data_IF_059550811508
#
_entry.id   IF_059550811508
#
_cell.length_a   1.000
_cell.length_b   1.000
_cell.length_c   1.000
_cell.angle_alpha   90.00
_cell.angle_beta   90.00
_cell.angle_gamma   90.00
#
_symmetry.space_group_name_H-M   'P 1'
#
loop_
_entity.id
_entity.type
_entity.pdbx_description
1 polymer ?
#
# COMPACT_ATOMS: atom_id res chain seq x y z
N UNK A 1 18.22 -22.44 21.87
CA UNK A 1 17.89 -21.14 23.30
C UNK A 1 18.69 -19.91 22.44
N UNK A 2 19.75 -19.95 22.32
CA UNK A 2 21.00 -18.91 22.04
C UNK A 2 20.43 -18.37 20.61
N UNK A 3 20.05 -18.62 19.74
CA UNK A 3 19.67 -18.50 18.15
C UNK A 3 18.69 -17.36 18.26
N UNK A 4 17.40 -18.12 19.04
CA UNK A 4 15.88 -17.50 19.36
C UNK A 4 16.15 -16.26 19.63
N UNK A 5 17.10 -15.79 20.72
CA UNK A 5 17.46 -14.66 22.12
C UNK A 5 18.04 -13.41 20.87
N UNK A 6 18.81 -13.84 19.61
CA UNK A 6 19.58 -13.00 18.43
C UNK A 6 18.49 -12.54 17.65
N UNK A 7 17.07 -13.00 17.64
CA UNK A 7 16.88 -13.24 16.66
C UNK A 7 15.38 -11.75 17.12
N UNK A 8 14.89 -11.98 18.25
CA UNK A 8 14.17 -11.34 19.03
C UNK A 8 14.61 -10.10 19.23
N UNK A 9 16.36 -9.46 19.83
CA UNK A 9 17.00 -8.36 20.00
C UNK A 9 17.11 -7.74 18.64
N UNK A 10 17.56 -8.32 17.49
CA UNK A 10 17.28 -7.96 16.30
C UNK A 10 15.52 -6.82 16.38
N UNK A 11 14.80 -8.07 16.31
CA UNK A 11 13.66 -7.54 15.81
C UNK A 11 13.01 -6.45 16.50
N UNK A 12 13.15 -6.56 18.11
CA UNK A 12 13.47 -5.80 18.92
C UNK A 12 14.16 -4.01 18.68
N UNK A 13 15.04 -3.55 18.15
CA UNK A 13 15.79 -3.00 17.82
C UNK A 13 15.62 -2.41 16.18
N UNK A 14 14.79 -2.72 15.11
CA UNK A 14 14.01 -2.84 14.36
C UNK A 14 13.19 -1.96 14.56
N UNK A 15 11.93 -2.31 15.17
CA UNK A 15 11.03 -1.89 15.65
C UNK A 15 10.97 -0.54 16.54
N UNK A 16 12.40 -0.24 16.97
CA UNK A 16 12.27 0.37 18.02
C UNK A 16 13.34 1.79 17.03
N UNK A 17 13.87 1.01 15.95
CA UNK A 17 13.84 2.67 15.12
C UNK A 17 13.00 2.93 14.40
N UNK A 18 11.77 1.74 13.81
CA UNK A 18 10.55 2.33 13.43
C UNK A 18 9.38 3.60 13.94
N UNK A 19 9.47 2.93 15.56
CA UNK A 19 9.06 3.61 16.32
C UNK A 19 9.43 5.09 16.70
N UNK A 20 10.96 5.16 16.61
CA UNK A 20 11.51 6.48 16.63
C UNK A 20 11.06 7.62 15.04
N UNK A 21 11.20 7.07 13.83
CA UNK A 21 10.93 7.66 12.70
C UNK A 21 9.57 8.20 13.05
N UNK A 22 8.47 7.13 13.09
CA UNK A 22 7.15 7.74 13.88
C UNK A 22 7.55 8.60 14.52
N UNK A 23 7.99 8.84 15.68
CA UNK A 23 7.46 9.72 16.59
C UNK A 23 7.82 10.74 16.10
N UNK A 24 9.47 11.54 15.55
CA UNK A 24 9.57 12.05 14.64
C UNK A 24 8.56 12.57 13.58
N UNK A 25 8.09 11.82 12.65
CA UNK A 25 7.27 12.16 11.70
C UNK A 25 5.95 13.10 12.62
N UNK A 26 5.32 12.11 13.25
CA UNK A 26 4.33 12.67 14.23
C UNK A 26 4.46 14.22 15.20
N UNK A 27 6.13 14.29 15.37
CA UNK A 27 6.36 15.54 15.96
C UNK A 27 6.52 16.64 14.96
N UNK A 28 7.25 16.27 14.15
CA UNK A 28 6.89 17.59 12.70
C UNK A 28 5.72 17.81 12.84
N UNK A 29 4.82 16.99 12.55
CA UNK A 29 3.13 17.34 11.83
C UNK A 29 2.74 18.18 12.97
N UNK A 30 3.05 17.89 14.35
CA UNK A 30 2.36 18.81 15.39
C UNK A 30 2.96 20.28 15.52
N UNK A 31 4.43 20.48 15.32
CA UNK A 31 4.79 21.40 15.36
C UNK A 31 4.22 22.57 14.02
N UNK A 32 3.31 22.12 13.20
CA UNK A 32 3.31 22.62 11.75
C UNK A 32 2.00 22.95 11.94
N UNK A 33 0.94 21.89 12.57
CA UNK A 33 -0.28 21.75 12.16
C UNK A 33 -0.60 22.01 13.54
N UNK A 34 -2.05 22.65 13.45
CA UNK A 34 -3.33 22.55 14.90
C UNK A 34 -3.51 21.00 14.79
N UNK A 35 -3.90 20.76 16.22
CA UNK A 35 -3.85 19.39 16.51
C UNK A 35 -5.27 18.87 16.56
N UNK A 36 -5.92 19.22 15.69
CA UNK A 36 -7.08 18.47 15.22
C UNK A 36 -6.62 17.95 13.89
N UNK A 37 -5.86 19.32 13.05
CA UNK A 37 -5.43 18.72 11.56
C UNK A 37 -4.39 18.12 11.40
N UNK A 38 -3.26 17.86 12.66
CA UNK A 38 -2.55 17.03 12.71
C UNK A 38 -2.51 15.47 13.15
N UNK A 39 -3.40 15.37 13.53
CA UNK A 39 -4.37 14.06 14.17
C UNK A 39 -4.84 13.57 12.65
N UNK A 40 -5.36 13.98 11.66
CA UNK A 40 -6.10 13.79 10.25
C UNK A 40 -4.58 13.27 9.72
N UNK A 41 -3.38 13.99 9.67
CA UNK A 41 -2.57 13.80 8.52
C UNK A 41 -1.45 12.59 9.49
N UNK A 42 -1.98 12.25 10.83
CA UNK A 42 -1.24 11.31 11.41
C UNK A 42 -2.04 10.32 10.99
N UNK A 43 -3.11 10.65 11.08
CA UNK A 43 -4.23 8.95 11.11
C UNK A 43 -4.03 8.40 9.53
N UNK A 44 -3.70 9.49 8.49
CA UNK A 44 -3.83 9.30 6.72
C UNK A 44 -2.23 8.64 6.32
N UNK A 45 -1.10 8.97 7.21
CA UNK A 45 -0.06 8.95 6.84
C UNK A 45 0.76 7.89 7.48
N UNK A 46 0.90 7.66 8.37
CA UNK A 46 1.30 6.89 9.74
C UNK A 46 0.06 5.52 10.11
N UNK A 47 -1.06 6.00 9.93
CA UNK A 47 -2.41 5.09 10.06
C UNK A 47 -2.27 5.40 12.09
N UNK A 48 -1.55 6.39 12.35
CA UNK A 48 -1.99 5.94 14.15
C UNK A 48 -2.96 7.63 14.16
N UNK A 49 -4.34 6.74 14.68
CA UNK A 49 -5.51 7.26 14.93
C UNK A 49 -5.77 7.96 16.22
N UNK A 50 -4.66 7.27 17.54
CA UNK A 50 -4.72 8.02 18.67
C UNK A 50 -4.48 8.60 19.30
N UNK A 51 -3.98 9.75 18.50
CA UNK A 51 -3.95 11.52 18.65
C UNK A 51 -5.11 12.24 17.98
N UNK A 52 -6.20 11.47 17.07
CA UNK A 52 -7.27 12.65 16.32
C UNK A 52 -8.24 12.13 17.19
N UNK A 53 -8.89 13.90 17.55
CA UNK A 53 -10.42 14.20 18.99
C UNK A 53 -11.09 13.36 18.21
N UNK A 54 -11.99 12.95 19.42
CA UNK A 54 -13.21 11.61 19.17
C UNK A 54 -14.01 12.32 18.31
N UNK A 55 -14.42 14.04 18.08
CA UNK A 55 -15.04 14.60 17.42
C UNK A 55 -14.81 14.79 16.17
N UNK A 56 -13.68 14.79 15.65
CA UNK A 56 -13.65 14.43 14.46
C UNK A 56 -13.38 13.00 13.41
N UNK A 57 -13.23 12.24 14.66
CA UNK A 57 -13.72 10.75 14.40
C UNK A 57 -14.98 10.17 13.70
N UNK A 58 -15.69 11.03 15.26
CA UNK A 58 -17.42 11.28 14.74
C UNK A 58 -17.72 11.75 13.53
N UNK A 59 -17.74 12.85 13.21
CA UNK A 59 -17.54 13.75 12.10
C UNK A 59 -17.42 12.89 10.98
N UNK A 60 -16.40 12.28 11.06
CA UNK A 60 -15.72 11.08 9.72
C UNK A 60 -16.83 10.49 9.47
N UNK A 61 -17.21 9.60 10.66
CA UNK A 61 -17.77 8.42 10.92
C UNK A 61 -19.69 8.98 10.21
N UNK A 62 -20.09 9.84 10.67
CA UNK A 62 -21.31 10.82 10.66
C UNK A 62 -21.47 10.48 8.95
N UNK A 63 -20.28 11.81 8.29
CA UNK A 63 -20.53 11.40 7.02
C UNK A 63 -20.05 10.63 6.37
N UNK A 64 -19.87 9.18 6.71
CA UNK A 64 -19.92 8.03 6.09
C UNK A 64 -18.17 8.38 5.25
N UNK A 65 -16.88 8.80 5.65
CA UNK A 65 -15.87 9.69 5.49
C UNK A 65 -14.63 8.43 6.39
N UNK A 66 -15.56 7.82 7.55
CA UNK A 66 -14.40 7.11 8.19
C UNK A 66 -13.23 6.05 7.47
N UNK A 67 -14.01 5.70 6.47
CA UNK A 67 -12.61 5.10 5.63
C UNK A 67 -11.60 5.61 5.51
N UNK A 68 -11.66 6.84 5.10
CA UNK A 68 -10.62 7.47 4.60
C UNK A 68 -9.43 8.12 5.96
N UNK A 69 -9.66 7.80 7.03
CA UNK A 69 -8.75 7.88 8.43
C UNK A 69 -8.07 6.87 8.50
N UNK A 70 -7.91 5.73 7.64
CA UNK A 70 -7.06 4.88 7.73
C UNK A 70 -6.24 4.30 6.75
N UNK A 71 -5.14 3.91 6.73
CA UNK A 71 -4.57 3.81 5.81
C UNK A 71 -5.24 2.63 4.40
N UNK A 72 -5.43 3.06 3.56
CA UNK A 72 -6.61 2.17 2.71
C UNK A 72 -5.41 1.76 1.42
N UNK A 73 -6.41 0.71 0.46
CA UNK A 73 -5.87 0.53 -0.88
C UNK A 73 -5.37 1.37 -1.80
N UNK A 74 -6.27 2.19 -1.37
CA UNK A 74 -6.43 3.67 -2.59
C UNK A 74 -4.92 4.76 -2.36
N UNK A 75 -4.26 4.96 -1.01
CA UNK A 75 -2.75 5.33 -0.64
C UNK A 75 -2.01 4.16 -1.13
N UNK A 76 -1.91 2.88 -0.88
CA UNK A 76 -1.02 1.92 -0.70
C UNK A 76 -0.99 2.08 -2.50
N UNK A 77 -2.32 2.16 -3.49
CA UNK A 77 -1.58 1.93 -4.67
C UNK A 77 -0.98 3.44 -5.43
N UNK A 78 -1.71 4.60 -4.66
CA UNK A 78 -1.31 5.73 -5.53
C UNK A 78 0.04 6.22 -4.98
N UNK A 79 1.01 5.45 -3.96
CA UNK A 79 2.15 5.52 -3.88
C UNK A 79 3.20 4.85 -4.64
N UNK A 80 2.30 3.60 -4.48
CA UNK A 80 3.52 2.49 -5.44
C UNK A 80 3.16 3.15 -6.37
N UNK A 81 1.89 3.85 -7.20
CA UNK A 81 1.80 4.35 -8.51
C UNK A 81 2.94 5.35 -8.94
N UNK A 82 2.71 6.48 -8.15
CA UNK A 82 3.16 7.50 -7.99
C UNK A 82 5.21 7.31 -8.49
N UNK A 83 5.34 6.19 -7.44
CA UNK A 83 6.73 5.74 -7.16
C UNK A 83 7.08 5.28 -8.37
N UNK A 84 6.56 4.77 -8.80
CA UNK A 84 6.39 3.75 -10.23
C UNK A 84 6.74 4.35 -11.74
N UNK A 85 5.81 6.07 -11.69
CA UNK A 85 5.77 6.28 -12.77
C UNK A 85 7.07 7.72 -12.62
N UNK A 86 7.43 8.12 -11.60
CA UNK A 86 8.70 8.94 -11.22
C UNK A 86 9.94 8.15 -11.13
N UNK A 87 10.17 7.02 -10.62
CA UNK A 87 11.28 6.12 -11.71
C UNK A 87 11.15 5.90 -12.83
N UNK A 88 10.30 5.48 -13.63
CA UNK A 88 9.96 5.17 -14.83
C UNK A 88 10.59 6.61 -15.60
N UNK A 89 10.32 7.65 -15.13
CA UNK A 89 10.53 8.76 -15.91
C UNK A 89 11.84 9.16 -15.81
N UNK A 90 12.37 9.28 -14.47
CA UNK A 90 13.54 9.33 -14.23
C UNK A 90 14.88 8.63 -14.95
N UNK A 91 14.26 7.13 -14.81
CA UNK A 91 15.39 6.40 -15.53
C UNK A 91 15.19 6.04 -17.68
N UNK A 92 13.87 6.51 -17.58
CA UNK A 92 14.26 7.20 -19.05
C UNK A 92 14.79 8.43 -19.46
N UNK A 93 14.94 9.34 -18.32
CA UNK A 93 16.12 10.75 -18.61
C UNK A 93 17.18 10.01 -19.19
N UNK A 94 17.82 9.12 -18.33
CA UNK A 94 19.54 8.47 -18.05
C UNK A 94 19.28 7.74 -19.73
N UNK A 95 19.84 7.81 -20.44
CA UNK A 95 19.70 6.91 -21.49
C UNK A 95 20.61 5.89 -21.97
N UNK A 96 21.70 6.18 -20.89
CA UNK A 96 22.76 4.80 -20.70
C UNK A 96 22.03 3.97 -20.04
N UNK A 97 20.66 4.18 -18.91
CA UNK A 97 20.50 2.69 -18.45
C UNK A 97 19.22 2.75 -19.40
N UNK A 98 18.30 3.34 -19.89
CA UNK A 98 17.37 3.17 -20.98
C UNK A 98 17.53 1.89 -22.04
N UNK A 99 18.71 2.03 -22.08
CA UNK A 99 19.38 1.40 -23.40
C UNK A 99 19.99 -0.21 -23.10
N UNK A 100 20.39 -0.07 -21.94
CA UNK A 100 20.68 -1.41 -21.02
C UNK A 100 20.32 -2.30 -20.70
N UNK A 101 19.14 -1.67 -19.86
CA UNK A 101 17.70 -2.10 -18.66
C UNK A 101 16.23 -1.81 -19.05
N UNK A 102 15.37 -2.68 -18.89
CA UNK A 102 14.14 -2.62 -19.01
C UNK A 102 13.61 -2.15 -17.77
N UNK A 103 13.96 -0.35 -18.21
CA UNK A 103 13.31 0.24 -17.02
C UNK A 103 12.08 0.12 -16.60
N UNK A 104 10.98 -0.41 -17.51
CA UNK A 104 9.75 -0.71 -16.66
C UNK A 104 10.05 -1.68 -15.70
N UNK A 105 10.85 -2.55 -15.41
CA UNK A 105 10.85 -3.61 -14.53
C UNK A 105 11.91 -2.92 -13.22
N UNK A 106 12.75 -2.21 -13.33
CA UNK A 106 13.42 -1.58 -12.20
C UNK A 106 12.68 -0.65 -11.83
N UNK A 107 11.92 0.46 -12.29
CA UNK A 107 10.71 1.40 -11.95
C UNK A 107 9.58 -0.25 -11.44
N UNK A 108 9.20 -0.83 -11.44
CA UNK A 108 8.57 -1.66 -10.92
C UNK A 108 8.78 -2.49 -9.43
N UNK A 109 10.23 -2.80 -9.54
CA UNK A 109 11.01 -3.29 -8.12
C UNK A 109 11.16 -2.13 -7.28
N UNK A 110 11.55 -0.85 -8.05
CA UNK A 110 11.59 0.21 -6.81
C UNK A 110 10.53 0.32 -6.41
N UNK A 111 8.97 0.57 -6.99
CA UNK A 111 8.05 0.93 -6.36
C UNK A 111 7.58 -0.01 -5.19
N UNK A 112 8.08 -1.63 -5.58
CA UNK A 112 7.34 -2.75 -4.68
C UNK A 112 8.68 -2.45 -2.73
N UNK A 113 9.65 -1.96 -3.32
CA UNK A 113 10.55 -1.66 -2.27
C UNK A 113 10.29 -0.44 -1.27
N UNK A 114 9.54 0.72 -2.24
CA UNK A 114 9.03 2.07 -1.55
C UNK A 114 7.95 1.65 -0.82
N UNK A 115 6.95 0.76 -1.32
CA UNK A 115 5.63 0.05 -1.12
C UNK A 115 5.79 -0.22 0.77
N UNK A 116 6.47 -1.40 0.17
CA UNK A 116 7.14 -2.30 1.66
C UNK A 116 7.63 -1.55 2.83
N UNK A 117 8.42 -0.21 2.23
CA UNK A 117 9.43 1.00 3.34
C UNK A 117 7.42 1.78 3.79
N UNK A 118 7.32 1.69 3.00
CA UNK A 118 5.96 2.82 3.47
C UNK A 118 4.85 1.78 4.05
N UNK A 119 4.49 0.32 3.85
CA UNK A 119 4.14 -0.65 4.99
C UNK A 119 4.30 -0.75 6.32
N UNK A 120 5.85 -0.69 5.95
CA UNK A 120 6.47 -0.34 7.82
C UNK A 120 6.35 0.63 8.25
N UNK A 121 6.30 1.86 7.84
CA UNK A 121 6.24 3.18 8.34
C UNK A 121 4.39 3.29 8.68
N UNK A 122 3.55 2.81 7.64
CA UNK A 122 2.07 2.95 8.37
C UNK A 122 2.13 1.87 9.49
N UNK A 123 2.58 1.12 10.21
CA UNK A 123 2.78 -0.12 11.27
C UNK A 123 1.95 -1.41 10.95
N UNK A 124 2.60 -1.40 9.48
CA UNK A 124 1.72 -2.59 9.15
C UNK A 124 0.10 -2.86 9.91
N UNK A 125 -0.52 -2.86 9.80
CA UNK A 125 -2.18 -2.68 9.55
C UNK A 125 -2.94 -4.01 8.24
N UNK A 126 -3.57 -4.25 9.02
CA UNK A 126 -4.24 -5.80 8.43
C UNK A 126 -5.09 -4.54 6.89
N UNK A 127 -5.72 -3.67 6.85
CA UNK A 127 -6.17 -3.30 5.28
C UNK A 127 -4.94 -3.21 4.72
N UNK A 128 -3.49 -2.26 5.34
CA UNK A 128 -2.28 -2.00 4.76
C UNK A 128 -1.37 -3.29 4.50
N UNK A 129 -1.43 -4.00 5.06
CA UNK A 129 -0.59 -5.45 5.06
C UNK A 129 -1.80 -5.87 3.21
N UNK A 130 -3.03 -6.39 3.12
CA UNK A 130 -3.75 -6.85 1.86
C UNK A 130 -3.45 -6.22 0.76
N UNK A 131 -3.53 -4.41 1.18
CA UNK A 131 -2.85 -3.47 -0.14
C UNK A 131 -1.90 -3.64 -0.27
N UNK A 132 -1.07 -3.83 0.37
CA UNK A 132 0.67 -3.73 -0.18
C UNK A 132 0.66 -5.29 -0.98
N UNK A 133 -0.18 -6.36 -1.11
CA UNK A 133 -0.01 -7.95 -1.57
C UNK A 133 -0.64 -7.48 -2.78
N UNK A 134 -1.29 -7.05 -2.53
CA UNK A 134 -2.51 -6.56 -4.23
C UNK A 134 -1.53 -5.99 -5.17
N UNK A 135 -0.99 -5.07 -4.20
CA UNK A 135 0.04 -3.58 -5.21
C UNK A 135 1.22 -4.65 -5.97
N UNK A 136 1.73 -5.34 -4.92
CA UNK A 136 2.98 -6.14 -5.05
C UNK A 136 2.72 -7.24 -6.19
N UNK A 137 1.57 -7.79 -6.21
CA UNK A 137 1.06 -8.95 -7.35
C UNK A 137 0.91 -8.33 -8.73
N UNK A 138 0.36 -7.04 -8.57
CA UNK A 138 0.31 -6.21 -9.79
C UNK A 138 1.47 -5.77 -10.47
N UNK A 139 2.48 -5.47 -9.50
CA UNK A 139 3.74 -4.88 -10.07
C UNK A 139 4.68 -6.22 -10.31
N UNK A 140 4.38 -7.29 -9.58
CA UNK A 140 5.04 -8.61 -10.06
C UNK A 140 4.60 -8.98 -11.62
N UNK A 141 3.34 -8.83 -11.79
CA UNK A 141 2.75 -8.78 -13.09
C UNK A 141 3.92 -7.98 -14.19
N UNK A 142 3.89 -6.18 -13.76
CA UNK A 142 4.60 -5.74 -14.54
C UNK A 142 5.58 -6.60 -15.12
N UNK A 143 6.50 -6.79 -14.18
CA UNK A 143 8.27 -7.52 -14.06
C UNK A 143 8.07 -8.65 -14.94
N UNK A 144 7.02 -9.88 -14.87
CA UNK A 144 6.93 -11.06 -15.58
C UNK A 144 6.35 -10.27 -17.28
N UNK A 145 6.02 -9.42 -17.47
CA UNK A 145 5.21 -9.03 -19.21
C UNK A 145 3.87 -9.45 -18.77
N UNK A 146 3.43 -10.06 -17.90
CA UNK A 146 2.34 -10.35 -17.78
C UNK A 146 0.83 -9.16 -18.02
N UNK A 147 -0.36 -9.34 -18.27
CA UNK A 147 -1.13 -8.37 -18.05
C UNK A 147 -1.54 -8.16 -16.67
N UNK A 148 -1.18 -7.12 -16.09
CA UNK A 148 -1.06 -6.38 -14.81
C UNK A 148 -2.57 -6.70 -14.06
N UNK A 149 -3.16 -5.80 -15.20
CA UNK A 149 -4.56 -6.16 -14.66
C UNK A 149 -5.58 -6.67 -15.38
N UNK A 150 -6.08 -7.99 -14.60
CA UNK A 150 -6.61 -9.08 -15.17
C UNK A 150 -7.44 -9.93 -14.04
N UNK A 151 -8.19 -10.65 -14.21
CA UNK A 151 -8.67 -11.94 -13.32
C UNK A 151 -7.82 -12.48 -12.54
N UNK A 152 -6.73 -13.53 -13.72
CA UNK A 152 -5.82 -14.18 -13.12
C UNK A 152 -4.77 -13.45 -11.91
N UNK A 153 -4.51 -12.53 -12.27
CA UNK A 153 -3.76 -11.67 -11.01
C UNK A 153 -4.43 -11.51 -9.65
N UNK A 154 -5.81 -11.14 -10.18
CA UNK A 154 -6.15 -11.02 -8.69
C UNK A 154 -7.00 -12.19 -8.15
N UNK A 155 -7.29 -13.35 -8.78
CA UNK A 155 -7.44 -14.74 -8.06
C UNK A 155 -6.17 -15.14 -7.78
N UNK A 156 -4.89 -15.02 -8.22
CA UNK A 156 -3.95 -15.09 -7.77
C UNK A 156 -3.25 -14.34 -6.28
N UNK A 157 -3.43 -13.09 -6.29
CA UNK A 157 -3.50 -12.08 -4.77
C UNK A 157 -4.05 -12.66 -4.02
N UNK A 158 -5.73 -12.84 -4.18
CA UNK A 158 -6.80 -13.49 -3.23
C UNK A 158 -6.11 -15.12 -2.66
N UNK A 159 -5.60 -15.89 -3.41
CA UNK A 159 -4.75 -17.33 -2.92
C UNK A 159 -3.70 -17.02 -2.07
N UNK A 160 -2.59 -16.15 -2.80
CA UNK A 160 -1.45 -15.46 -1.76
C UNK A 160 -1.73 -14.73 -0.18
N UNK A 161 -3.21 -13.83 -0.59
CA UNK A 161 -3.32 -13.55 1.09
C UNK A 161 -4.07 -14.80 1.76
N UNK A 162 -4.95 -15.80 0.70
CA UNK A 162 -5.57 -16.57 2.03
C UNK A 162 -4.76 -17.35 2.78
N UNK A 163 -3.42 -17.88 1.86
CA UNK A 163 -2.07 -18.72 2.55
C UNK A 163 -1.27 -18.30 3.91
N UNK A 164 -1.76 -16.46 3.15
CA UNK A 164 -0.79 -16.03 4.34
C UNK A 164 -1.59 -15.95 5.52
N UNK A 165 -2.86 -15.67 5.60
CA UNK A 165 -4.43 -15.00 6.15
C UNK A 165 -5.73 -15.84 6.27
N UNK A 166 -5.07 -17.19 6.62
CA UNK A 166 -7.00 -18.00 5.94
C UNK A 166 -8.00 -17.13 6.82
N UNK A 167 -7.89 -16.60 7.72
CA UNK A 167 -8.56 -16.06 8.64
C UNK A 167 -9.92 -14.80 8.06
N UNK A 168 -8.89 -13.97 7.20
CA UNK A 168 -9.06 -13.15 5.98
C UNK A 168 -10.36 -13.62 5.69
N UNK A 169 -10.80 -14.41 5.00
CA UNK A 169 -11.74 -14.90 4.32
C UNK A 169 -12.93 -14.58 5.11
N UNK A 170 -13.20 -14.39 5.97
CA UNK A 170 -14.18 -14.72 7.03
C UNK A 170 -14.52 -12.84 7.35
N UNK A 171 -13.62 -12.02 7.26
CA UNK A 171 -13.17 -10.48 6.96
C UNK A 171 -14.31 -9.62 6.00
N UNK A 172 -15.26 -9.13 6.66
CA UNK A 172 -15.98 -8.37 5.89
C UNK A 172 -15.31 -7.60 4.91
N UNK A 173 -13.97 -6.96 5.49
CA UNK A 173 -13.49 -5.88 4.58
C UNK A 173 -12.58 -6.60 3.76
N UNK A 174 -12.11 -7.69 3.77
CA UNK A 174 -11.55 -8.84 2.57
C UNK A 174 -12.61 -9.13 1.67
N UNK A 175 -13.98 -9.26 2.03
CA UNK A 175 -14.67 -9.63 1.00
C UNK A 175 -15.47 -8.42 0.04
N UNK A 176 -15.39 -7.03 1.18
CA UNK A 176 -16.01 -5.89 0.27
C UNK A 176 -14.82 -5.32 -0.80
N UNK A 177 -13.51 -5.59 0.01
CA UNK A 177 -12.39 -5.04 -1.12
C UNK A 177 -12.35 -5.77 -2.34
N UNK A 178 -12.11 -7.92 -2.21
CA UNK A 178 -12.10 -8.41 -3.45
C UNK A 178 -13.52 -8.04 -4.18
N UNK A 179 -14.37 -8.74 -4.05
CA UNK A 179 -15.97 -7.58 -4.56
C UNK A 179 -15.58 -6.24 -5.58
N UNK A 180 -15.41 -5.30 -5.00
CA UNK A 180 -15.29 -4.10 -5.71
C UNK A 180 -14.14 -4.86 -6.77
N UNK A 181 -12.75 -5.44 -6.66
CA UNK A 181 -11.93 -5.43 -7.72
C UNK A 181 -11.88 -6.28 -8.24
N UNK A 182 -12.81 -7.23 -8.03
CA UNK A 182 -13.31 -8.16 -9.14
C UNK A 182 -14.31 -7.26 -10.41
N UNK A 183 -15.11 -6.78 -9.38
CA UNK A 183 -16.51 -6.09 -9.99
C UNK A 183 -15.67 -4.86 -11.17
N UNK A 184 -14.63 -4.24 -10.72
CA UNK A 184 -14.19 -3.18 -11.49
C UNK A 184 -12.93 -4.14 -12.76
N UNK A 185 -13.12 -4.95 -12.30
CA UNK A 185 -11.70 -6.06 -13.51
C UNK A 185 -12.49 -6.70 -14.55
N UNK A 186 -13.73 -7.48 -14.07
CA UNK A 186 -14.55 -7.74 -15.06
C UNK A 186 -15.09 -6.80 -15.75
N UNK A 187 -15.45 -5.84 -15.54
CA UNK A 187 -15.99 -4.55 -15.99
C UNK A 187 -15.01 -4.10 -16.83
N UNK A 188 -13.54 -3.93 -16.68
CA UNK A 188 -12.42 -3.75 -17.26
C UNK A 188 -12.88 -4.29 -18.72
N UNK A 189 -12.48 -5.80 -18.01
CA UNK A 189 -12.50 -6.63 -18.97
C UNK A 189 -13.24 -7.32 -20.39
N UNK A 190 -14.28 -6.58 -19.72
CA UNK A 190 -15.54 -6.84 -21.22
C UNK A 190 -15.90 -5.86 -22.20
N UNK A 191 -15.42 -4.14 -21.39
CA UNK A 191 -15.13 -3.01 -21.91
C UNK A 191 -14.43 -2.73 -22.70
N UNK A 192 -13.21 -3.53 -22.43
CA UNK A 192 -11.61 -2.99 -22.96
C UNK A 192 -11.29 -2.80 -24.35
N UNK A 193 -11.78 -4.11 -24.78
CA UNK A 193 -12.23 -4.97 -26.38
C UNK A 193 -12.52 -3.28 -27.09
N UNK A 194 -13.80 -2.93 -26.39
CA UNK A 194 -14.90 -1.63 -26.93
C UNK A 194 -13.92 -0.83 -27.03
N UNK A 195 -13.29 0.05 -26.17
CA UNK A 195 -12.51 0.61 -25.92
C UNK A 195 -11.21 0.85 -26.72
N UNK A 196 -10.88 -0.05 -26.48
CA UNK A 196 -9.40 -0.03 -28.11
C UNK A 196 -10.31 -0.04 -29.57
N UNK A 197 -11.19 -0.29 -29.68
CA UNK A 197 -11.94 0.24 -30.84
C UNK A 197 -12.27 1.56 -31.85
N UNK A 198 -12.29 2.60 -30.59
CA UNK A 198 -12.09 4.11 -31.15
C UNK A 198 -10.55 4.93 -30.43
#
# INVERSE_FOLDING_TARGET
>A
IFVIDCEQKHASYFRIRLNKIRQQITNDVAAILPPDEAGIVDAVLIGEQSRTPEFVVNNYRDSGLAHFLSVSGLHMGAIAGLVFFVLRFLLVLFNGIALRYDVKKLAAVGAIVFSALYLLVSGMAVPAERAFIMTAVVLLGVIFNRQAISMRMVCFAGLVLLIISPQALISISFQMSFAAVVALIAFYEKYAHKIALW
#
